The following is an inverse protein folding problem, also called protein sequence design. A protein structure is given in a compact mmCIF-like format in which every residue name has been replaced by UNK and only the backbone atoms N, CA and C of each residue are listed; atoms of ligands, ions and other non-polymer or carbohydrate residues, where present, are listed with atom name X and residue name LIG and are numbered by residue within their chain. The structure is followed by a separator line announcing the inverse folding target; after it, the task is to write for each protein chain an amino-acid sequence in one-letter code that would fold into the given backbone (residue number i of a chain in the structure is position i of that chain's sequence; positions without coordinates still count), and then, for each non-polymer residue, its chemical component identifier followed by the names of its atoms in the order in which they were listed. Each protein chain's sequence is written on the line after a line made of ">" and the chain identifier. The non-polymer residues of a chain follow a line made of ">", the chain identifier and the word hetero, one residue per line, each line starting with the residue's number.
data_IF_673953210910
#
_entry.id   IF_673953210910
#
_cell.length_a   1.000
_cell.length_b   1.000
_cell.length_c   1.000
_cell.angle_alpha   90.00
_cell.angle_beta   90.00
_cell.angle_gamma   90.00
#
_symmetry.space_group_name_H-M   'P 1'
#
loop_
_entity.id
_entity.type
_entity.pdbx_description
1 polymer ?
#
# COMPACT_ATOMS: atom_id res chain seq x y z
N UNK A 1 2.33 -28.13 -2.27
CA UNK A 1 2.13 -28.12 -0.88
C UNK A 1 2.12 -26.52 -0.38
N UNK A 2 1.46 -26.45 0.50
CA UNK A 2 1.07 -24.98 1.11
C UNK A 2 2.16 -24.21 1.44
N UNK A 3 2.27 -22.76 0.80
CA UNK A 3 2.43 -21.70 1.47
C UNK A 3 1.30 -20.99 2.35
N UNK A 4 1.13 -21.15 3.10
CA UNK A 4 0.27 -20.39 3.82
C UNK A 4 0.58 -18.93 4.50
N UNK A 5 -0.97 -17.90 4.36
CA UNK A 5 -0.56 -16.60 4.96
C UNK A 5 -0.01 -17.35 6.20
N UNK A 6 1.11 -17.31 6.64
CA UNK A 6 2.46 -17.32 7.44
C UNK A 6 2.13 -15.73 8.40
N UNK A 7 1.14 -14.89 8.76
CA UNK A 7 1.66 -13.68 9.54
C UNK A 7 3.43 -13.93 10.38
N UNK A 8 3.89 -13.00 9.82
CA UNK A 8 5.38 -13.22 10.38
C UNK A 8 5.19 -12.01 11.72
N UNK A 9 5.15 -13.30 12.60
CA UNK A 9 5.64 -12.87 14.47
C UNK A 9 6.26 -11.59 14.02
N UNK A 10 6.07 -10.58 14.00
CA UNK A 10 6.78 -9.18 15.53
C UNK A 10 8.32 -9.56 15.44
N UNK A 11 9.23 -9.64 14.36
CA UNK A 11 10.49 -9.08 14.53
C UNK A 11 10.93 -8.75 13.33
N UNK A 12 10.89 -7.23 13.01
CA UNK A 12 11.19 -6.59 11.96
C UNK A 12 11.47 -5.32 13.14
N UNK A 13 12.92 -5.39 13.32
CA UNK A 13 13.94 -4.16 13.58
C UNK A 13 12.95 -3.53 12.55
N UNK A 14 11.91 -2.17 13.18
CA UNK A 14 11.58 -1.43 12.04
C UNK A 14 11.25 -0.21 13.19
N UNK A 15 11.21 1.09 12.68
CA UNK A 15 10.70 2.10 13.08
C UNK A 15 9.04 2.52 12.73
N UNK A 16 8.32 1.61 12.45
CA UNK A 16 7.53 2.33 12.12
C UNK A 16 6.31 1.20 12.52
N UNK A 17 5.25 1.54 13.32
CA UNK A 17 3.91 0.77 14.04
C UNK A 17 3.03 1.10 12.79
N UNK A 18 2.19 0.53 12.77
CA UNK A 18 0.60 0.22 12.11
C UNK A 18 0.00 0.11 13.15
N UNK A 19 -0.97 1.46 13.53
CA UNK A 19 -2.02 0.96 14.19
C UNK A 19 -3.72 1.04 13.80
N UNK A 20 -4.06 -0.01 14.62
CA UNK A 20 -5.60 -0.60 13.91
C UNK A 20 -6.55 -0.04 15.32
N UNK A 21 -8.14 -0.04 14.66
CA UNK A 21 -8.82 0.40 15.71
C UNK A 21 -9.17 1.88 16.36
N UNK A 22 -8.51 2.90 15.29
CA UNK A 22 -9.09 4.27 15.56
C UNK A 22 -10.35 4.46 15.44
N UNK A 23 -11.07 5.54 16.84
CA UNK A 23 -12.28 6.65 15.91
C UNK A 23 -12.17 7.18 15.04
N UNK A 24 -13.29 7.20 14.24
CA UNK A 24 -13.27 7.20 13.59
C UNK A 24 -13.46 8.99 13.10
N UNK A 25 -13.00 9.78 14.48
CA UNK A 25 -12.76 11.17 14.18
C UNK A 25 -11.62 11.95 14.54
N UNK A 26 -10.56 10.58 15.00
CA UNK A 26 -9.39 10.72 14.96
C UNK A 26 -8.42 11.42 14.04
N UNK A 27 -7.27 12.06 15.03
CA UNK A 27 -6.86 12.62 13.67
C UNK A 27 -5.08 12.63 14.01
N UNK A 28 -4.70 13.33 13.19
CA UNK A 28 -2.95 13.14 13.64
C UNK A 28 -2.66 12.87 14.73
N UNK A 29 -3.00 14.62 15.51
CA UNK A 29 -2.86 15.22 16.72
C UNK A 29 -3.47 14.14 17.59
N UNK A 30 -4.25 13.06 17.83
CA UNK A 30 -4.80 12.19 18.82
C UNK A 30 -3.47 11.55 18.79
N UNK A 31 -3.30 11.13 17.30
CA UNK A 31 -1.76 9.69 17.69
C UNK A 31 -0.47 10.23 18.33
N UNK A 32 -0.09 11.72 18.22
CA UNK A 32 0.98 12.02 18.65
C UNK A 32 0.16 12.30 20.31
N UNK A 33 -0.50 12.27 20.71
CA UNK A 33 -1.25 12.47 21.94
C UNK A 33 -0.97 10.86 22.38
N UNK A 34 -1.71 10.05 22.10
CA UNK A 34 -1.48 8.44 22.00
C UNK A 34 -0.05 8.16 22.42
N UNK A 35 1.41 9.22 21.69
CA UNK A 35 2.26 8.51 21.97
C UNK A 35 2.89 9.70 22.44
N UNK A 36 2.57 10.45 23.45
CA UNK A 36 3.05 11.41 24.04
C UNK A 36 4.13 10.95 24.85
N UNK A 37 5.41 11.43 24.98
CA UNK A 37 6.66 11.37 25.69
C UNK A 37 7.79 10.26 24.83
N UNK A 38 7.25 10.07 23.73
CA UNK A 38 8.39 9.09 22.28
C UNK A 38 7.80 10.46 21.37
N UNK A 39 9.59 9.69 20.77
CA UNK A 39 10.24 10.51 19.19
C UNK A 39 9.55 10.14 18.19
N UNK A 40 7.83 10.84 17.78
CA UNK A 40 7.60 10.45 16.32
C UNK A 40 8.26 11.18 15.46
N UNK A 41 8.47 11.14 14.30
CA UNK A 41 8.84 11.68 12.95
C UNK A 41 7.59 11.99 11.79
N UNK A 42 6.72 11.00 12.33
CA UNK A 42 5.80 11.39 11.14
C UNK A 42 4.07 10.42 11.65
N UNK A 43 3.26 10.72 11.37
CA UNK A 43 1.81 10.02 11.79
C UNK A 43 1.00 9.89 10.28
N UNK A 44 0.54 9.21 9.87
CA UNK A 44 -0.47 8.86 8.54
C UNK A 44 -1.61 8.00 8.85
N UNK A 45 -2.85 9.04 8.57
CA UNK A 45 -4.11 8.36 8.60
C UNK A 45 -4.06 7.55 7.45
N UNK A 46 -5.02 6.32 7.30
CA UNK A 46 -5.12 5.79 6.11
C UNK A 46 -6.47 6.08 5.60
N UNK A 47 -6.61 6.51 4.84
CA UNK A 47 -8.64 6.54 4.36
C UNK A 47 -8.76 5.82 3.33
N UNK A 48 -10.23 5.10 3.03
CA UNK A 48 -10.86 4.51 2.01
C UNK A 48 -10.96 5.09 0.75
N UNK A 49 -11.45 4.67 -0.35
CA UNK A 49 -11.40 4.89 -1.45
C UNK A 49 -12.63 6.18 -1.39
N UNK A 50 -13.18 5.94 -1.02
CA UNK A 50 -14.47 7.31 -0.74
C UNK A 50 -13.98 8.23 -0.09
N UNK A 51 -12.86 7.92 0.36
CA UNK A 51 -12.04 9.37 1.70
C UNK A 51 -12.16 8.79 2.82
N UNK A 52 -12.85 7.99 3.24
CA UNK A 52 -13.43 8.42 4.68
C UNK A 52 -12.39 7.74 5.49
N UNK A 53 -12.20 7.62 6.62
CA UNK A 53 -11.29 7.09 7.23
C UNK A 53 -10.84 5.78 8.07
N UNK A 54 -10.29 4.80 7.27
CA UNK A 54 -10.41 3.73 7.32
C UNK A 54 -10.44 2.50 8.40
N UNK A 55 -10.19 3.58 9.70
CA UNK A 55 -9.62 3.38 11.19
C UNK A 55 -7.90 2.74 11.35
N UNK A 56 -7.19 3.26 10.87
CA UNK A 56 -6.29 2.67 10.57
C UNK A 56 -5.15 3.79 10.15
N UNK A 57 -3.60 3.69 11.09
CA UNK A 57 -2.86 5.00 10.64
C UNK A 57 -1.56 3.83 10.74
N UNK A 58 -0.52 4.94 10.22
CA UNK A 58 1.43 4.57 10.76
C UNK A 58 1.42 5.64 11.50
N UNK A 59 2.21 5.42 12.24
CA UNK A 59 3.31 6.31 13.14
C UNK A 59 4.81 5.62 13.17
N UNK A 60 6.04 6.62 12.52
CA UNK A 60 7.10 6.42 12.24
C UNK A 60 7.98 6.77 13.23
N UNK A 61 8.77 6.40 13.95
CA UNK A 61 9.05 6.51 14.88
C UNK A 61 10.71 7.31 14.94
N UNK A 62 11.51 8.24 15.46
CA UNK A 62 12.52 8.09 15.41
C UNK A 62 13.93 7.11 15.27
N UNK A 63 14.01 6.20 15.80
CA UNK A 63 14.44 4.30 15.70
C UNK A 63 13.41 3.77 16.22
N UNK A 64 14.80 2.18 16.06
CA UNK A 64 13.74 0.92 16.27
C UNK A 64 13.55 0.75 17.56
N UNK A 65 14.44 1.15 18.78
CA UNK A 65 14.25 0.89 20.01
C UNK A 65 13.28 1.89 20.69
N UNK A 66 12.67 3.22 20.05
CA UNK A 66 11.57 3.97 19.99
C UNK A 66 10.39 3.31 20.13
N UNK A 67 10.34 2.32 18.96
CA UNK A 67 8.92 1.89 18.18
C UNK A 67 8.95 0.55 18.69
N UNK A 68 9.82 -0.01 19.45
CA UNK A 68 9.64 -0.96 20.43
C UNK A 68 9.01 -0.75 21.72
N UNK A 69 9.82 0.73 22.56
CA UNK A 69 9.17 1.01 23.53
C UNK A 69 7.98 1.22 23.63
N UNK A 70 7.34 2.15 22.56
CA UNK A 70 6.44 2.29 22.00
C UNK A 70 5.54 1.37 22.42
N UNK A 71 5.96 0.13 21.87
CA UNK A 71 4.21 -0.80 21.40
C UNK A 71 3.92 -1.10 23.18
N UNK A 72 4.28 -1.09 24.50
CA UNK A 72 4.24 -0.73 25.51
C UNK A 72 2.86 -0.03 25.90
N UNK A 73 2.25 0.97 25.22
CA UNK A 73 0.80 1.31 24.80
C UNK A 73 -0.14 0.47 23.54
N UNK A 74 0.37 -0.59 23.60
CA UNK A 74 -0.62 -1.52 22.77
C UNK A 74 -1.83 -1.81 23.57
N UNK A 75 -2.96 -1.96 22.71
CA UNK A 75 -4.42 -1.73 23.57
C UNK A 75 -4.73 -0.62 24.75
N UNK A 76 -3.56 0.33 24.65
CA UNK A 76 -4.78 1.67 25.19
C UNK A 76 -5.09 2.19 24.44
N UNK A 77 -5.74 3.09 25.28
CA UNK A 77 -7.22 3.58 24.33
C UNK A 77 -6.97 5.01 23.87
N UNK A 78 -7.75 5.20 22.70
CA UNK A 78 -8.24 6.41 22.34
C UNK A 78 -9.24 6.80 21.84
N UNK A 79 -10.04 7.61 23.13
CA UNK A 79 -11.38 7.75 23.45
C UNK A 79 -11.45 6.61 23.82
N UNK A 80 -12.90 5.99 22.91
CA UNK A 80 -13.55 4.82 23.55
C UNK A 80 -13.02 3.51 22.76
N UNK A 81 -11.88 3.81 22.04
CA UNK A 81 -11.26 2.54 21.40
C UNK A 81 -10.05 2.20 21.62
N UNK A 82 -9.73 1.16 21.75
CA UNK A 82 -8.85 0.29 22.31
C UNK A 82 -7.55 0.44 20.82
N UNK A 83 -6.33 0.58 20.93
CA UNK A 83 -5.43 0.78 19.93
C UNK A 83 -4.70 -0.61 19.82
N UNK A 84 -4.92 -1.41 18.70
CA UNK A 84 -3.86 -1.98 18.41
C UNK A 84 -2.52 -1.62 17.80
N UNK A 85 -1.48 -2.38 18.18
CA UNK A 85 -0.26 -1.77 17.37
C UNK A 85 0.66 -3.20 16.58
N UNK A 86 0.82 -2.56 15.91
CA UNK A 86 1.72 -3.55 15.20
C UNK A 86 3.16 -2.99 14.69
N UNK A 87 4.27 -3.88 14.64
CA UNK A 87 5.16 -3.12 14.39
C UNK A 87 5.61 -3.87 12.79
N UNK A 88 5.97 -2.82 11.86
CA UNK A 88 5.55 -3.23 9.91
C UNK A 88 7.01 -2.30 9.48
N UNK A 89 7.51 -3.50 8.23
CA UNK A 89 8.38 -2.50 7.83
C UNK A 89 8.15 -1.35 7.18
N UNK A 90 8.59 -0.48 7.07
CA UNK A 90 8.60 1.21 6.09
C UNK A 90 8.24 0.68 4.70
N UNK A 91 8.57 -0.27 3.95
CA UNK A 91 8.25 -0.67 2.91
C UNK A 91 6.76 -0.94 2.74
N UNK A 92 6.20 -1.86 3.98
CA UNK A 92 5.00 -1.65 4.22
C UNK A 92 3.80 -0.77 4.23
N UNK A 93 4.54 0.43 4.97
CA UNK A 93 3.63 1.96 5.24
C UNK A 93 3.75 2.64 3.57
N UNK A 94 4.84 2.80 2.94
CA UNK A 94 5.27 3.43 2.03
C UNK A 94 4.26 2.55 0.73
N UNK A 95 4.40 1.50 0.83
CA UNK A 95 2.91 0.99 -0.44
C UNK A 95 1.66 1.08 0.24
N UNK A 96 1.25 1.16 1.07
CA UNK A 96 0.26 1.25 1.53
C UNK A 96 -0.39 2.76 1.12
N UNK A 97 0.76 3.97 1.58
CA UNK A 97 0.19 5.44 1.37
C UNK A 97 0.37 5.80 0.08
N UNK A 98 1.30 4.92 -0.88
CA UNK A 98 1.54 5.42 -2.21
C UNK A 98 0.32 4.54 -3.40
N UNK A 99 -0.47 3.57 -2.53
CA UNK A 99 -2.04 3.10 -3.23
C UNK A 99 -3.09 3.53 -2.71
N UNK A 100 -2.88 4.57 -1.24
CA UNK A 100 -4.32 5.88 -0.75
C UNK A 100 -3.77 6.67 -1.65
N UNK A 101 -3.22 7.16 -3.04
CA UNK A 101 -2.51 7.80 -3.96
C UNK A 101 -3.12 7.90 -5.34
N UNK A 102 -3.59 8.16 -6.51
CA UNK A 102 -3.86 7.94 -8.04
C UNK A 102 -2.99 6.73 -8.07
N UNK A 103 -3.93 5.28 -8.48
CA UNK A 103 -3.36 4.06 -8.10
C UNK A 103 -2.32 3.65 -8.74
N UNK A 104 -1.17 3.05 -9.05
CA UNK A 104 0.33 3.21 -9.84
C UNK A 104 -0.28 1.02 -9.79
N UNK A 105 -0.23 0.95 -11.33
CA UNK A 105 -0.64 -0.52 -11.57
C UNK A 105 -0.22 -1.76 -10.90
N UNK A 106 -0.70 -2.51 -11.03
CA UNK A 106 -0.13 -3.56 -10.59
C UNK A 106 1.17 -4.32 -11.38
N UNK A 107 2.51 -4.36 -10.55
CA UNK A 107 3.25 -5.04 -11.01
C UNK A 107 2.58 -6.67 -11.62
N UNK A 108 3.93 -6.61 -12.81
CA UNK A 108 3.74 -7.50 -14.09
C UNK A 108 3.71 -9.15 -13.24
N UNK A 109 2.93 -9.76 -12.96
CA UNK A 109 2.77 -11.10 -12.36
C UNK A 109 3.67 -12.02 -13.36
N UNK A 110 4.61 -12.18 -13.18
CA UNK A 110 5.54 -12.98 -13.94
C UNK A 110 4.80 -14.66 -13.79
N UNK A 111 4.46 -15.43 -14.17
CA UNK A 111 4.23 -16.79 -14.81
C UNK A 111 2.50 -16.83 -14.75
N UNK A 112 2.33 -17.36 -15.94
CA UNK A 112 1.02 -17.77 -16.37
C UNK A 112 1.83 -18.21 -17.99
N UNK A 113 2.79 -19.65 -18.39
CA UNK A 113 3.25 -19.95 -18.81
C UNK A 113 2.18 -21.29 -19.77
N UNK A 114 1.89 -20.41 -21.00
CA UNK A 114 0.81 -21.52 -21.77
C UNK A 114 0.31 -21.32 -23.46
N UNK A 115 1.24 -20.55 -23.88
CA UNK A 115 1.74 -20.77 -25.21
C UNK A 115 2.74 -20.74 -26.27
N UNK A 116 3.31 -22.02 -26.68
CA UNK A 116 4.44 -22.49 -27.41
C UNK A 116 3.71 -22.00 -29.10
N UNK A 117 3.93 -20.82 -29.46
CA UNK A 117 4.81 -20.71 -30.93
C UNK A 117 4.64 -19.69 -31.58
N UNK A 118 5.75 -18.79 -31.98
CA UNK A 118 6.27 -19.16 -33.37
C UNK A 118 7.21 -18.05 -33.55
N UNK A 119 8.65 -18.31 -32.57
CA UNK A 119 9.62 -17.27 -33.43
C UNK A 119 10.03 -17.27 -34.92
N UNK A 120 9.74 -16.41 -35.26
CA UNK A 120 10.22 -15.75 -36.95
C UNK A 120 10.00 -14.49 -37.11
N UNK A 121 11.17 -13.67 -37.15
CA UNK A 121 11.80 -13.11 -37.97
C UNK A 121 11.23 -11.44 -38.03
N UNK A 122 12.44 -10.90 -37.68
CA UNK A 122 12.40 -9.24 -37.92
C UNK A 122 13.43 -9.72 -39.32
N UNK A 123 12.54 -9.24 -40.23
CA UNK A 123 12.66 -9.54 -42.22
C UNK A 123 12.28 -9.04 -43.00
N UNK A 124 12.90 -7.97 -43.36
CA UNK A 124 12.24 -7.84 -45.20
C UNK A 124 10.74 -7.37 -45.17
N UNK A 125 11.59 -5.82 -45.87
CA UNK A 125 10.39 -5.06 -46.70
C UNK A 125 9.49 -6.30 -47.74
N UNK A 126 8.51 -5.53 -48.33
CA UNK A 126 7.86 -5.24 -49.87
C UNK A 126 6.81 -5.18 -50.46
N UNK A 127 5.81 -4.08 -49.94
CA UNK A 127 5.01 -3.92 -50.81
C UNK A 127 3.22 -4.71 -51.14
N UNK A 128 2.57 -3.65 -51.81
CA UNK A 128 1.34 -4.36 -52.81
C UNK A 128 -0.02 -3.67 -52.56
N UNK A 129 -0.12 -2.68 -52.89
CA UNK A 129 -1.57 -2.26 -54.02
C UNK A 129 -2.93 -3.11 -53.63
N UNK A 130 -3.92 -1.59 -53.83
CA UNK A 130 -5.61 -2.23 -53.96
C UNK A 130 -6.39 -2.06 -52.99
N UNK A 131 -7.08 -0.58 -53.78
CA UNK A 131 -7.99 -0.47 -54.62
C UNK A 131 -9.73 -0.50 -54.20
N UNK A 132 -10.45 0.13 -53.59
CA UNK A 132 -11.82 0.27 -54.20
C UNK A 132 -12.42 1.00 -53.14
N UNK A 133 -13.78 2.27 -53.09
CA UNK A 133 -14.45 2.80 -54.35
C UNK A 133 -15.86 3.04 -53.46
N UNK A 134 -15.68 4.51 -53.82
CA UNK A 134 -16.83 5.17 -53.43
C UNK A 134 -18.26 5.11 -52.95
N UNK A 135 -19.54 5.75 -53.43
CA UNK A 135 -19.45 6.96 -53.19
C UNK A 135 -20.19 7.93 -51.97
N UNK A 136 -20.84 9.13 -52.69
CA UNK A 136 -20.21 10.56 -52.01
C UNK A 136 -21.08 11.46 -51.29
N UNK A 137 -20.92 12.64 -50.42
CA UNK A 137 -21.49 13.55 -50.54
C UNK A 137 -22.66 14.09 -49.90
N UNK A 138 -22.68 15.13 -48.89
CA UNK A 138 -23.51 16.43 -48.82
C UNK A 138 -22.98 17.18 -47.92
N UNK A 139 -22.90 18.28 -48.48
CA UNK A 139 -22.94 19.53 -48.93
C UNK A 139 -21.92 19.95 -49.44
#
# INVERSE_FOLDING_TARGET
>A
GMHGAGAPNASYDSTVLKLKGLPYKAGELDIFEFFHGFNILGAYILTDMDGSPSGMAFAEFDNEEEARRALSRDRAYMGERFIKLIRVPRSEMEQQLSATGPIPPPAPVQGYAGAVQDNRSYDGFRGGAGSAGGPPRTQ
#
